data_IF_813213030265
#
_entry.id   IF_813213030265
#
_cell.length_a   1.000
_cell.length_b   1.000
_cell.length_c   1.000
_cell.angle_alpha   90.00
_cell.angle_beta   90.00
_cell.angle_gamma   90.00
#
_symmetry.space_group_name_H-M   'P 1'
#
loop_
_entity.id
_entity.type
_entity.pdbx_description
1 polymer ?
#
# COMPACT_ATOMS: atom_id res chain seq x y z
N UNK A 1 -11.40 -16.56 -6.56
CA UNK A 1 -11.28 -14.60 -6.13
C UNK A 1 -12.33 -14.19 -6.40
N UNK A 2 -13.27 -13.97 -7.12
CA UNK A 2 -14.74 -13.78 -7.37
C UNK A 2 -15.50 -13.33 -5.95
N UNK A 3 -14.80 -14.35 -5.48
CA UNK A 3 -16.37 -14.50 -3.92
C UNK A 3 -15.97 -13.15 -2.89
N UNK A 4 -14.48 -13.35 -2.29
CA UNK A 4 -13.82 -12.52 -1.77
C UNK A 4 -13.81 -10.99 -1.89
N UNK A 5 -13.60 -10.46 -3.63
CA UNK A 5 -13.53 -9.27 -4.42
C UNK A 5 -15.14 -8.58 -4.01
N UNK A 6 -16.04 -9.50 -4.18
CA UNK A 6 -17.65 -8.72 -4.04
C UNK A 6 -17.67 -9.02 -2.56
N UNK A 7 -17.38 -9.27 -1.68
CA UNK A 7 -17.59 -9.48 -0.21
C UNK A 7 -17.27 -8.14 0.00
N UNK A 8 -15.59 -7.78 -0.16
CA UNK A 8 -15.05 -6.36 0.12
C UNK A 8 -15.72 -4.96 -0.47
N UNK A 9 -16.14 -5.22 -1.79
CA UNK A 9 -16.79 -4.35 -2.49
C UNK A 9 -18.39 -3.89 -1.68
N UNK A 10 -19.09 -5.19 -1.27
CA UNK A 10 -20.40 -5.05 -0.01
C UNK A 10 -19.76 -4.88 0.95
N UNK A 11 -18.63 -4.98 1.84
CA UNK A 11 -18.69 -4.45 3.16
C UNK A 11 -18.07 -2.79 3.06
N UNK A 12 -17.42 -2.17 1.91
CA UNK A 12 -16.57 -0.96 1.23
C UNK A 12 -18.09 -0.12 1.34
N UNK A 13 -19.39 -0.81 0.40
CA UNK A 13 -20.45 0.16 0.34
C UNK A 13 -21.33 0.25 1.56
N UNK A 14 -21.31 -0.73 2.84
CA UNK A 14 -21.72 -0.43 3.85
C UNK A 14 -21.13 0.78 4.55
N UNK A 15 -19.66 0.85 4.43
CA UNK A 15 -18.81 2.05 5.14
C UNK A 15 -19.07 3.20 4.46
N UNK A 16 -19.32 3.13 3.11
CA UNK A 16 -19.69 4.49 2.16
C UNK A 16 -20.91 4.76 2.50
N UNK A 17 -21.99 4.11 2.90
CA UNK A 17 -23.05 4.37 3.31
C UNK A 17 -23.23 5.18 4.92
N UNK A 18 -22.81 4.20 5.47
CA UNK A 18 -22.25 4.99 7.01
C UNK A 18 -22.07 6.66 6.89
N UNK A 19 -20.95 6.73 5.86
CA UNK A 19 -20.12 7.77 5.80
C UNK A 19 -21.14 8.81 5.07
N UNK A 20 -22.27 8.27 4.00
CA UNK A 20 -22.91 9.30 3.73
C UNK A 20 -24.32 9.71 4.68
N UNK A 21 -24.51 8.99 5.47
CA UNK A 21 -25.45 9.21 6.34
C UNK A 21 -25.26 10.18 7.68
N UNK A 22 -24.02 9.67 8.23
CA UNK A 22 -23.06 11.04 8.60
C UNK A 22 -22.93 12.22 8.51
N UNK A 23 -22.97 12.79 6.91
CA UNK A 23 -22.99 13.66 6.33
C UNK A 23 -24.44 14.28 6.14
N UNK A 24 -25.22 13.83 6.59
CA UNK A 24 -26.81 14.53 6.26
C UNK A 24 -27.38 13.90 7.74
N UNK A 25 -25.89 14.14 9.17
CA UNK A 25 -26.58 14.25 10.33
C UNK A 25 -27.32 12.80 11.01
N UNK A 26 -27.67 11.73 10.10
CA UNK A 26 -28.39 10.73 10.34
C UNK A 26 -27.67 9.71 11.01
N UNK A 27 -28.13 9.79 12.43
CA UNK A 27 -27.13 8.89 13.31
C UNK A 27 -27.85 7.66 13.25
N UNK A 28 -29.33 7.72 13.63
CA UNK A 28 -29.42 6.24 13.68
C UNK A 28 -29.10 5.31 12.26
N UNK A 29 -29.33 6.08 10.85
CA UNK A 29 -28.88 5.15 10.36
C UNK A 29 -27.67 5.30 9.73
N UNK A 30 -26.78 5.60 10.24
CA UNK A 30 -25.35 5.43 10.26
C UNK A 30 -24.58 4.53 11.47
N UNK A 31 -25.51 4.65 12.51
CA UNK A 31 -25.12 3.12 13.20
C UNK A 31 -25.74 1.70 12.87
N UNK A 32 -26.96 1.83 12.02
CA UNK A 32 -27.09 0.68 11.52
C UNK A 32 -26.72 0.36 10.59
N UNK A 33 -25.86 1.26 10.02
CA UNK A 33 -25.00 0.39 8.62
C UNK A 33 -23.61 0.20 9.21
N UNK A 34 -22.93 0.96 10.26
CA UNK A 34 -21.87 0.22 11.36
C UNK A 34 -22.21 -1.30 11.67
N UNK A 35 -23.42 -1.14 12.36
CA UNK A 35 -23.56 -2.66 12.90
C UNK A 35 -23.87 -3.71 12.23
N UNK A 36 -23.96 -2.94 10.77
CA UNK A 36 -24.27 -4.27 9.08
C UNK A 36 -22.74 -4.79 9.19
N UNK A 37 -22.10 -3.30 8.83
CA UNK A 37 -20.77 -3.59 8.76
C UNK A 37 -19.70 -4.42 9.49
N UNK A 38 -19.84 -4.31 11.00
CA UNK A 38 -19.12 -5.08 11.77
C UNK A 38 -19.48 -6.44 11.77
N UNK A 39 -20.95 -6.88 11.42
CA UNK A 39 -21.85 -7.99 11.33
C UNK A 39 -20.86 -9.25 9.75
N UNK A 40 -20.98 -8.22 8.72
CA UNK A 40 -19.91 -8.62 8.01
C UNK A 40 -18.35 -8.60 7.79
N UNK A 41 -18.23 -8.13 8.29
CA UNK A 41 -16.51 -7.91 8.59
C UNK A 41 -16.46 -9.47 9.70
N UNK A 42 -17.01 -9.50 10.99
CA UNK A 42 -17.33 -10.72 12.00
C UNK A 42 -17.11 -12.18 10.69
N UNK A 43 -17.93 -12.23 9.79
CA UNK A 43 -18.20 -13.46 8.93
C UNK A 43 -16.98 -13.49 7.89
N UNK A 44 -15.86 -11.92 7.70
CA UNK A 44 -14.77 -13.07 6.78
C UNK A 44 -13.71 -13.68 6.96
N UNK A 45 -13.37 -14.90 6.48
CA UNK A 45 -11.95 -15.59 7.00
C UNK A 45 -10.87 -14.67 6.83
N UNK A 46 -10.62 -13.52 6.39
CA UNK A 46 -9.60 -12.88 6.72
C UNK A 46 -10.01 -11.36 7.24
N UNK A 47 -10.80 -11.11 8.13
CA UNK A 47 -10.90 -9.47 8.41
C UNK A 47 -9.52 -8.89 8.16
N UNK A 48 -8.40 -9.23 8.44
CA UNK A 48 -7.67 -7.99 8.23
C UNK A 48 -7.02 -7.91 6.95
N UNK A 49 -6.87 -8.95 6.10
CA UNK A 49 -6.60 -8.43 4.49
C UNK A 49 -8.34 -7.69 4.09
N UNK A 50 -9.51 -8.01 4.97
CA UNK A 50 -10.31 -7.20 3.88
C UNK A 50 -10.13 -5.74 4.66
N UNK A 51 -9.68 -5.34 5.80
CA UNK A 51 -9.72 -3.89 6.62
C UNK A 51 -8.25 -3.35 5.70
N UNK A 52 -7.35 -3.90 5.47
CA UNK A 52 -6.05 -3.72 5.15
C UNK A 52 -6.86 -3.47 3.54
N UNK A 53 -7.81 -3.97 2.59
CA UNK A 53 -8.16 -3.21 1.15
C UNK A 53 -9.15 -2.56 1.23
N UNK A 54 -9.96 -2.30 2.50
CA UNK A 54 -10.68 -1.05 2.52
C UNK A 54 -9.48 0.36 2.47
N UNK A 55 -9.07 -0.14 3.98
CA UNK A 55 -7.83 1.33 4.20
C UNK A 55 -6.90 1.88 2.85
N UNK A 56 -6.86 0.82 1.77
CA UNK A 56 -6.50 1.38 0.63
C UNK A 56 -7.61 1.90 -0.46
N UNK A 57 -9.03 2.09 -0.21
CA UNK A 57 -10.18 2.51 -1.02
C UNK A 57 -10.40 3.69 -0.54
N UNK A 58 -10.81 3.86 0.30
CA UNK A 58 -11.77 4.82 1.33
C UNK A 58 -10.96 6.29 2.01
N UNK A 59 -11.08 7.04 1.63
CA UNK A 59 -10.35 8.50 1.27
C UNK A 59 -10.22 8.79 3.03
N UNK A 60 -9.04 8.69 3.45
CA UNK A 60 -8.52 9.18 4.85
C UNK A 60 -9.77 10.13 5.18
N UNK A 61 -9.65 11.54 4.96
CA UNK A 61 -10.71 12.71 5.13
C UNK A 61 -12.21 12.24 5.22
N UNK A 62 -12.59 11.02 4.69
CA UNK A 62 -14.02 10.83 4.48
C UNK A 62 -13.79 10.20 6.30
N UNK A 63 -13.20 9.06 6.21
CA UNK A 63 -12.97 8.45 8.14
C UNK A 63 -12.91 9.14 8.69
N UNK A 64 -12.02 10.24 8.57
CA UNK A 64 -11.79 11.26 9.85
C UNK A 64 -13.39 12.28 10.06
N UNK A 65 -13.92 12.25 9.13
CA UNK A 65 -15.07 13.05 9.13
C UNK A 65 -16.17 12.40 10.08
N UNK A 66 -16.18 10.53 9.36
CA UNK A 66 -17.02 9.70 10.22
C UNK A 66 -17.21 10.46 11.96
N UNK A 67 -15.49 9.84 11.98
CA UNK A 67 -14.96 10.00 13.76
C UNK A 67 -15.71 11.11 14.35
N UNK A 68 -15.21 12.54 13.36
CA UNK A 68 -15.71 13.53 13.94
C UNK A 68 -17.31 13.80 14.45
N UNK A 69 -18.18 13.60 13.70
CA UNK A 69 -19.28 13.54 13.87
C UNK A 69 -20.00 12.19 14.75
N UNK A 70 -18.97 11.25 14.76
CA UNK A 70 -19.65 10.14 15.94
C UNK A 70 -18.96 10.19 17.66
N UNK A 71 -18.33 11.22 17.54
CA UNK A 71 -18.10 11.56 18.77
C UNK A 71 -18.57 12.57 19.10
N UNK A 72 -19.43 13.91 18.72
CA UNK A 72 -20.19 14.94 18.83
C UNK A 72 -21.51 13.56 18.84
N UNK A 73 -22.28 12.91 18.08
CA UNK A 73 -23.62 12.59 18.29
C UNK A 73 -24.03 10.97 18.79
N UNK A 74 -23.01 10.65 19.38
CA UNK A 74 -23.26 9.04 19.43
C UNK A 74 -22.58 8.86 21.10
N UNK A 75 -23.06 7.52 21.68
CA UNK A 75 -22.35 7.24 22.59
C UNK A 75 -20.95 6.84 22.65
N UNK A 76 -20.63 7.13 23.95
CA UNK A 76 -19.02 7.46 23.81
C UNK A 76 -18.10 5.90 23.54
N UNK A 77 -18.76 5.05 23.87
CA UNK A 77 -18.42 3.71 23.72
C UNK A 77 -18.41 3.58 21.82
N UNK A 78 -19.64 4.02 21.19
CA UNK A 78 -19.76 3.77 19.28
C UNK A 78 -18.74 4.90 18.69
N UNK A 79 -18.53 5.95 19.63
CA UNK A 79 -17.37 6.73 18.95
C UNK A 79 -16.12 6.33 19.21
N UNK A 80 -15.98 5.52 20.28
CA UNK A 80 -14.37 4.77 20.62
C UNK A 80 -14.15 3.74 19.49
N UNK A 81 -15.63 2.95 19.36
CA UNK A 81 -15.15 2.06 18.45
C UNK A 81 -14.92 1.99 16.95
N UNK A 82 -15.54 3.67 16.73
CA UNK A 82 -15.22 3.08 14.82
C UNK A 82 -13.88 4.09 14.79
N UNK A 83 -13.05 4.90 15.94
CA UNK A 83 -12.41 5.37 15.69
C UNK A 83 -11.16 4.42 15.91
N UNK A 84 -11.39 3.44 16.81
CA UNK A 84 -10.28 1.74 16.37
C UNK A 84 -10.24 0.94 15.36
N UNK A 85 -11.57 1.22 14.64
CA UNK A 85 -12.30 0.54 13.21
C UNK A 85 -10.95 1.32 12.56
N UNK A 86 -11.09 2.66 12.46
CA UNK A 86 -10.33 3.75 11.15
C UNK A 86 -8.98 3.81 11.61
N UNK A 87 -8.33 3.37 12.87
CA UNK A 87 -6.73 3.61 12.98
C UNK A 87 -6.80 1.86 12.66
N UNK A 88 -7.39 0.53 12.70
CA UNK A 88 -7.29 -0.45 12.29
C UNK A 88 -7.09 -0.56 10.64
N UNK A 89 -7.98 -0.06 9.89
CA UNK A 89 -8.18 0.12 8.69
C UNK A 89 -6.54 0.84 8.11
N UNK A 90 -6.50 1.88 9.11
CA UNK A 90 -5.12 2.73 8.25
C UNK A 90 -3.98 1.49 8.82
N UNK A 91 -3.79 0.71 9.53
CA UNK A 91 -2.82 -0.18 10.34
C UNK A 91 -2.79 -1.21 9.23
N UNK A 92 -3.64 -1.82 8.77
CA UNK A 92 -3.72 -3.12 8.37
C UNK A 92 -2.91 -2.99 6.93
N UNK A 93 -3.51 -2.07 6.60
CA UNK A 93 -2.93 -1.44 4.93
C UNK A 93 -1.98 -0.61 4.93
N UNK A 94 -1.78 -0.19 5.85
CA UNK A 94 0.31 0.09 6.07
C UNK A 94 0.95 -0.99 5.98
N UNK A 95 0.88 -2.46 6.77
CA UNK A 95 1.42 -3.22 7.12
C UNK A 95 1.28 -4.15 5.75
N UNK A 96 -0.05 -3.89 5.17
CA UNK A 96 0.58 -4.88 3.62
C UNK A 96 1.07 -4.37 2.81
N UNK A 97 1.19 -2.69 2.66
CA UNK A 97 2.20 -1.88 1.80
C UNK A 97 3.46 -2.40 1.86
N UNK A 98 4.07 -2.66 3.49
CA UNK A 98 5.01 -2.48 3.95
C UNK A 98 5.51 -4.17 4.14
N UNK A 99 5.01 -5.07 3.75
CA UNK A 99 5.22 -6.77 3.79
C UNK A 99 6.17 -6.46 3.31
N UNK A 100 7.37 -7.00 4.12
CA UNK A 100 8.85 -7.45 2.99
C UNK A 100 8.83 -8.96 2.51
N UNK A 101 8.00 -9.76 2.44
CA UNK A 101 7.53 -10.86 1.86
C UNK A 101 6.86 -10.47 0.29
N UNK A 102 5.62 -9.41 0.40
CA UNK A 102 5.10 -9.12 -0.79
C UNK A 102 5.91 -7.80 -1.39
N UNK A 103 6.61 -6.97 -1.35
CA UNK A 103 7.67 -6.16 -1.80
C UNK A 103 8.73 -6.72 -1.95
N UNK A 104 9.04 -8.18 -1.68
CA UNK A 104 10.51 -8.80 -2.53
C UNK A 104 9.52 -9.72 -3.82
N UNK A 105 8.34 -10.23 -3.25
CA UNK A 105 7.68 -11.24 -4.83
C UNK A 105 7.14 -9.69 -5.42
N UNK A 106 6.94 -8.93 -5.42
CA UNK A 106 6.97 -7.76 -6.55
C UNK A 106 7.88 -7.31 -7.19
N UNK A 107 9.43 -7.07 -6.48
CA UNK A 107 10.70 -7.15 -7.04
C UNK A 107 10.61 -8.10 -8.33
N UNK A 108 10.57 -9.40 -8.25
CA UNK A 108 10.78 -10.60 -9.19
C UNK A 108 9.89 -10.70 -10.06
N UNK A 109 8.19 -10.14 -9.66
CA UNK A 109 7.25 -9.57 -10.77
C UNK A 109 7.44 -8.64 -11.43
N UNK A 110 8.08 -7.50 -11.31
CA UNK A 110 8.80 -6.66 -12.09
C UNK A 110 9.09 -6.79 -13.29
N UNK A 111 9.97 -8.16 -13.45
CA UNK A 111 10.52 -8.74 -14.20
C UNK A 111 9.54 -9.51 -15.10
N UNK A 112 8.33 -9.58 -14.83
CA UNK A 112 8.02 -10.56 -15.31
C UNK A 112 7.51 -10.50 -17.21
N UNK A 113 7.37 -11.47 -17.68
CA UNK A 113 6.79 -11.19 -19.33
C UNK A 113 5.66 -10.78 -19.78
N UNK A 114 4.61 -10.65 -18.17
CA UNK A 114 3.09 -10.41 -18.46
C UNK A 114 2.79 -8.80 -18.20
N UNK A 115 2.65 -7.82 -19.08
CA UNK A 115 2.42 -6.78 -18.77
C UNK A 115 1.37 -6.75 -17.44
N UNK A 116 0.45 -7.37 -17.25
CA UNK A 116 -0.42 -6.90 -16.04
C UNK A 116 0.32 -7.09 -14.54
N UNK A 117 1.20 -8.24 -14.85
CA UNK A 117 1.94 -9.01 -13.58
C UNK A 117 2.95 -7.84 -13.26
N UNK A 118 3.32 -7.30 -13.81
CA UNK A 118 4.62 -6.37 -14.34
C UNK A 118 4.26 -5.03 -13.40
N UNK A 119 2.74 -3.90 -13.85
CA UNK A 119 2.44 -3.57 -13.81
C UNK A 119 2.06 -3.62 -12.19
N UNK A 120 1.09 -4.28 -12.21
CA UNK A 120 0.56 -4.25 -10.83
C UNK A 120 2.11 -4.68 -9.24
N UNK A 121 3.10 -5.06 -10.04
CA UNK A 121 4.63 -5.40 -9.15
C UNK A 121 4.71 -3.63 -8.72
N UNK A 122 5.04 -2.94 -10.22
CA UNK A 122 5.07 -1.44 -10.21
C UNK A 122 3.82 -0.86 -9.06
N UNK A 123 3.22 -1.21 -9.32
CA UNK A 123 2.07 -0.58 -8.25
C UNK A 123 2.49 -0.99 -6.39
N UNK A 124 2.53 -1.98 -6.55
CA UNK A 124 2.91 -2.54 -5.58
C UNK A 124 4.21 -2.24 -4.70
N UNK A 125 5.21 -1.59 -5.35
CA UNK A 125 6.26 -1.11 -4.70
C UNK A 125 6.42 0.48 -4.80
N UNK A 126 5.68 0.94 -5.38
CA UNK A 126 5.31 2.52 -5.42
C UNK A 126 4.84 2.46 -4.07
N UNK A 127 3.53 1.77 -4.08
CA UNK A 127 2.50 2.41 -2.54
C UNK A 127 3.81 1.69 -1.43
N UNK A 128 4.58 1.25 -1.52
CA UNK A 128 5.57 0.25 -0.16
C UNK A 128 6.49 1.70 0.46
N UNK A 129 6.45 2.42 -1.22
CA UNK A 129 7.37 4.15 -0.59
C UNK A 129 8.83 3.55 0.34
N UNK A 130 8.75 4.28 0.85
CA UNK A 130 10.21 3.99 1.35
C UNK A 130 10.85 2.26 2.20
N UNK A 131 9.96 2.20 2.43
CA UNK A 131 9.60 0.48 2.87
C UNK A 131 10.06 -0.38 1.91
N UNK A 132 10.16 -0.18 0.24
CA UNK A 132 10.45 -0.65 -0.92
C UNK A 132 12.04 -0.72 -0.91
N UNK A 133 12.74 -0.10 -0.61
CA UNK A 133 13.90 0.46 -0.83
C UNK A 133 14.70 -0.62 -0.79
N UNK A 134 15.08 -1.82 0.35
CA UNK A 134 15.56 -2.78 0.01
C UNK A 134 15.70 -3.78 -1.45
N UNK A 135 14.42 -3.90 -1.62
CA UNK A 135 14.09 -4.70 -3.04
C UNK A 135 14.43 -4.06 -4.62
N UNK A 136 14.64 -2.17 -4.07
CA UNK A 136 14.98 -1.45 -5.34
C UNK A 136 16.51 -1.27 -5.59
N UNK A 137 17.19 -1.30 -4.61
CA UNK A 137 18.32 -1.24 -4.36
C UNK A 137 19.13 -2.29 -4.82
N UNK A 138 18.72 -3.79 -4.74
CA UNK A 138 18.76 -4.81 -5.20
C UNK A 138 18.75 -5.44 -5.85
N UNK A 139 17.55 -4.61 -7.60
CA UNK A 139 17.11 -4.80 -8.50
C UNK A 139 18.36 -3.62 -9.40
N UNK A 140 18.74 -2.65 -8.56
CA UNK A 140 19.81 -2.11 -9.53
C UNK A 140 21.39 -2.38 -9.47
N UNK A 141 21.68 -3.42 -8.31
CA UNK A 141 22.52 -4.27 -8.16
C UNK A 141 22.58 -5.42 -8.78
N UNK A 142 21.57 -5.46 -9.87
CA UNK A 142 21.46 -6.50 -10.31
C UNK A 142 22.38 -6.58 -12.03
N UNK A 143 23.56 -7.60 -11.97
CA UNK A 143 24.50 -7.59 -13.08
C UNK A 143 23.27 -7.39 -14.54
N UNK A 144 23.91 -7.35 -15.47
CA UNK A 144 23.41 -7.31 -17.27
C UNK A 144 23.44 -8.96 -17.32
N UNK A 145 22.38 -9.01 -17.44
CA UNK A 145 22.53 -10.52 -18.25
C UNK A 145 23.77 -10.85 -19.18
N UNK A 146 24.60 -12.18 -18.98
CA UNK A 146 25.01 -12.65 -19.74
C UNK A 146 24.60 -13.60 -20.48
N UNK A 147 24.59 -13.16 -22.14
CA UNK A 147 24.52 -14.08 -23.58
C UNK A 147 23.58 -12.89 -24.26
N UNK A 148 23.40 -13.87 -25.61
CA UNK A 148 22.67 -13.21 -26.70
C UNK A 148 21.24 -13.16 -27.16
N UNK A 149 20.48 -13.66 -26.11
CA UNK A 149 18.98 -13.46 -25.86
C UNK A 149 18.57 -12.50 -25.67
N UNK A 150 18.15 -11.39 -26.83
CA UNK A 150 17.46 -10.37 -27.01
C UNK A 150 16.18 -9.90 -25.67
N UNK A 151 15.53 -10.69 -25.67
CA UNK A 151 14.69 -10.57 -25.07
C UNK A 151 14.78 -10.65 -23.45
N UNK A 152 15.52 -11.37 -22.94
CA UNK A 152 16.69 -10.89 -21.64
C UNK A 152 16.73 -9.51 -21.78
N UNK A 153 17.60 -9.08 -22.53
CA UNK A 153 18.27 -7.92 -22.72
C UNK A 153 17.09 -6.92 -22.61
N UNK A 154 15.94 -7.28 -23.67
CA UNK A 154 15.08 -6.51 -23.33
C UNK A 154 14.23 -6.01 -21.80
N UNK A 155 14.02 -7.64 -21.07
CA UNK A 155 13.64 -7.81 -20.21
C UNK A 155 14.53 -6.81 -19.07
N UNK A 156 16.01 -6.85 -18.89
CA UNK A 156 16.75 -6.34 -18.01
C UNK A 156 16.63 -4.91 -17.80
N UNK A 157 16.56 -4.14 -19.05
CA UNK A 157 16.60 -2.71 -19.62
C UNK A 157 14.92 -2.45 -18.87
N UNK A 158 14.06 -2.83 -19.34
CA UNK A 158 12.93 -2.41 -18.85
C UNK A 158 12.80 -2.46 -17.22
N UNK A 159 12.97 -3.43 -16.86
CA UNK A 159 13.30 -3.52 -14.84
C UNK A 159 13.76 -2.77 -14.72
N UNK A 160 14.85 -2.39 -15.06
CA UNK A 160 15.88 -1.16 -14.36
C UNK A 160 15.41 0.52 -14.64
N UNK A 161 14.63 0.72 -15.52
CA UNK A 161 14.01 1.41 -16.26
C UNK A 161 12.57 1.89 -15.00
N UNK A 162 12.40 0.91 -14.80
CA UNK A 162 11.12 0.89 -14.05
C UNK A 162 11.45 0.94 -12.81
N UNK A 163 12.27 0.13 -12.07
CA UNK A 163 13.13 0.79 -10.82
C UNK A 163 13.80 2.03 -10.70
N UNK A 164 14.19 2.70 -11.37
CA UNK A 164 14.26 4.01 -11.39
C UNK A 164 13.04 5.02 -11.33
N UNK A 165 12.28 4.78 -12.23
CA UNK A 165 11.07 5.79 -11.77
C UNK A 165 10.25 5.57 -10.85
N UNK A 166 10.23 4.05 -10.16
CA UNK A 166 9.84 4.17 -8.75
C UNK A 166 10.58 4.98 -7.78
N UNK A 167 11.95 4.18 -7.52
CA UNK A 167 12.98 5.46 -6.06
C UNK A 167 12.82 6.93 -7.39
N UNK A 168 12.59 7.36 -8.20
CA UNK A 168 12.32 8.78 -8.17
C UNK A 168 11.33 9.32 -7.61
N UNK A 169 10.44 8.40 -7.93
CA UNK A 169 8.84 9.43 -7.08
C UNK A 169 8.71 9.19 -5.60
N UNK A 170 10.00 8.67 -4.70
CA UNK A 170 10.23 8.88 -3.24
C UNK A 170 10.32 9.84 -2.96
N UNK A 171 11.50 10.88 -3.56
CA UNK A 171 11.61 12.33 -3.49
C UNK A 171 12.20 12.47 -2.53
N UNK A 172 12.36 13.43 -1.78
CA UNK A 172 12.63 13.55 -0.47
C UNK A 172 12.70 12.83 0.97
N UNK A 173 11.37 11.76 0.64
CA UNK A 173 11.60 11.00 1.92
C UNK A 173 12.72 9.81 1.81
N UNK A 174 12.51 9.23 0.22
CA UNK A 174 13.43 8.54 -0.35
C UNK A 174 15.09 8.87 -0.16
N UNK A 175 15.41 9.86 -0.67
CA UNK A 175 16.87 10.46 0.08
C UNK A 175 17.01 10.52 1.42
N UNK A 176 16.38 10.91 2.58
CA UNK A 176 16.40 10.57 3.89
C UNK A 176 17.08 9.17 3.93
N UNK A 177 16.35 8.45 3.64
CA UNK A 177 15.95 6.95 4.27
C UNK A 177 17.43 6.60 3.46
N UNK A 178 17.73 6.70 2.13
CA UNK A 178 18.78 6.40 1.68
C UNK A 178 20.38 7.06 2.18
N UNK A 179 20.41 8.28 2.81
CA UNK A 179 21.04 8.11 3.27
C UNK A 179 21.37 8.28 4.63
N UNK A 180 20.55 7.66 5.80
CA UNK A 180 20.27 7.05 6.83
C UNK A 180 20.90 5.39 6.64
N UNK A 181 20.93 5.19 5.26
CA UNK A 181 21.40 3.42 5.22
C UNK A 181 22.69 3.91 4.40
N UNK A 182 23.13 5.05 4.40
CA UNK A 182 24.52 5.25 3.95
C UNK A 182 25.80 5.23 5.67
N UNK A 183 24.60 5.61 6.50
CA UNK A 183 25.25 5.96 7.97
C UNK A 183 25.26 4.00 8.23
N UNK A 184 24.58 3.21 7.40
CA UNK A 184 25.07 1.47 8.85
C UNK A 184 25.90 1.33 8.17
N UNK A 185 26.26 -0.36 8.51
CA UNK A 185 27.42 -0.79 8.27
C UNK A 185 27.22 -1.85 7.29
N UNK A 186 26.17 -1.68 6.28
CA UNK A 186 25.70 -2.69 4.69
C UNK A 186 26.52 -1.81 3.68
N UNK A 187 27.92 -2.54 3.64
CA UNK A 187 28.66 -1.22 2.88
C UNK A 187 28.46 -2.45 1.43
N UNK A 188 27.79 -3.65 1.37
CA UNK A 188 27.46 -5.06 0.82
C UNK A 188 26.58 -4.46 -0.35
N UNK A 189 25.46 -3.54 -0.04
CA UNK A 189 24.70 -2.32 -0.73
C UNK A 189 24.91 -0.94 -1.04
N UNK A 190 26.20 -0.65 -0.62
CA UNK A 190 26.23 0.70 -1.11
C UNK A 190 26.20 1.32 -2.56
N UNK A 191 26.83 0.24 -3.28
CA UNK A 191 26.87 0.74 -4.50
C UNK A 191 24.98 0.85 -5.23
N UNK A 192 24.20 0.26 -4.50
CA UNK A 192 22.72 0.10 -5.52
C UNK A 192 21.87 1.49 -4.88
N UNK A 193 22.86 2.06 -2.86
CA UNK A 193 22.22 2.88 -2.60
C UNK A 193 22.72 4.01 -3.03
N UNK A 194 23.81 4.44 -3.31
CA UNK A 194 24.72 5.60 -4.76
C UNK A 194 23.74 5.46 -5.42
N UNK A 195 23.76 4.46 -6.42
CA UNK A 195 22.76 4.16 -7.79
C UNK A 195 21.57 5.11 -7.61
N UNK A 196 20.75 4.69 -6.63
CA UNK A 196 19.31 5.36 -6.39
C UNK A 196 19.42 6.96 -5.84
N UNK A 197 20.62 7.25 -5.13
CA UNK A 197 20.56 8.36 -5.00
C UNK A 197 20.32 9.44 -6.13
N UNK A 198 21.44 9.11 -6.83
CA UNK A 198 21.42 9.75 -8.13
C UNK A 198 20.30 9.51 -9.48
N UNK A 199 19.01 8.66 -8.83
CA UNK A 199 17.96 8.86 -9.50
C UNK A 199 17.11 9.96 -9.08
N UNK A 200 17.33 10.65 -7.99
CA UNK A 200 16.83 11.64 -7.10
C UNK A 200 17.26 12.91 -6.99
N UNK A 201 18.47 12.70 -6.96
CA UNK A 201 19.34 13.99 -7.50
C UNK A 201 19.49 15.01 -8.87
N UNK A 202 18.93 14.12 -9.91
CA UNK A 202 18.92 14.50 -10.96
C UNK A 202 17.52 14.48 -11.55
N UNK A 203 17.02 15.00 -10.33
CA UNK A 203 15.65 15.62 -10.77
C UNK A 203 15.24 17.09 -10.57
#
# INVERSE_FOLDING_TARGET
>A
MGRQVRQATAMGLLLDAAIRAAKVEALAATLDFLDRFDRALAAEADPEATLAELGETIATHQLRQLERYLKVAAPPDRATAVSTLVSGMQQAAWQQRTDPARLRQAGTDLGSDDPEQRQQAADILARGGTAALPVLVELLMQPVPEGDDPQQAIRFVQRRRLTRQIIGRLGTSGTEALISWLGSADFDHFPGVIAALDVLVDR
#
